data_IF_027901832165
#
_entry.id   IF_027901832165
#
_cell.length_a   1.000
_cell.length_b   1.000
_cell.length_c   1.000
_cell.angle_alpha   90.00
_cell.angle_beta   90.00
_cell.angle_gamma   90.00
#
_symmetry.space_group_name_H-M   'P 1'
#
loop_
_entity.id
_entity.type
_entity.pdbx_description
1 polymer ?
#
# COMPACT_ATOMS: atom_id res chain seq x y z
N UNK A 1 -43.01 30.81 -3.27
CA UNK A 1 -42.46 30.80 -2.33
C UNK A 1 -41.49 29.32 -2.83
N UNK A 2 -42.56 28.65 -3.60
CA UNK A 2 -42.15 27.45 -3.98
C UNK A 2 -40.76 27.20 -4.94
N UNK A 3 -40.50 27.96 -6.01
CA UNK A 3 -39.40 27.75 -6.51
C UNK A 3 -38.10 28.51 -5.67
N UNK A 4 -37.94 28.81 -4.49
CA UNK A 4 -37.06 29.21 -3.52
C UNK A 4 -36.21 28.14 -3.10
N UNK A 5 -37.80 27.33 -2.12
CA UNK A 5 -37.57 25.65 -1.57
C UNK A 5 -37.02 24.94 -2.70
N UNK A 6 -37.31 24.87 -4.04
CA UNK A 6 -36.63 24.04 -4.42
C UNK A 6 -35.03 24.14 -4.97
N UNK A 7 -35.04 25.73 -4.86
CA UNK A 7 -33.45 25.81 -5.17
C UNK A 7 -32.53 25.58 -3.79
N UNK A 8 -33.10 25.69 -3.01
CA UNK A 8 -32.27 25.55 -1.38
C UNK A 8 -31.87 24.05 -1.34
N UNK A 9 -33.61 23.35 -2.10
CA UNK A 9 -33.07 21.66 -2.04
C UNK A 9 -32.04 21.32 -2.90
N UNK A 10 -31.97 21.76 -4.13
CA UNK A 10 -30.89 21.50 -4.95
C UNK A 10 -29.33 21.90 -4.62
N UNK A 11 -29.40 22.75 -4.46
CA UNK A 11 -28.08 23.22 -3.38
C UNK A 11 -27.55 22.87 -2.45
N UNK A 12 -28.32 22.40 -1.73
CA UNK A 12 -28.24 21.25 -0.46
C UNK A 12 -27.73 19.69 -0.97
N UNK A 13 -28.32 19.64 -1.94
CA UNK A 13 -28.17 17.72 -2.61
C UNK A 13 -26.59 18.50 -3.67
N UNK A 14 -26.29 19.21 -4.46
CA UNK A 14 -24.94 19.34 -4.99
C UNK A 14 -23.99 19.54 -3.86
N UNK A 15 -23.90 20.63 -2.73
CA UNK A 15 -23.32 20.58 -1.72
C UNK A 15 -22.74 19.00 -1.19
N UNK A 16 -23.65 18.30 -0.46
CA UNK A 16 -23.69 16.69 0.13
C UNK A 16 -22.98 16.09 -1.10
N UNK A 17 -23.44 16.27 -2.41
CA UNK A 17 -22.73 15.16 -3.36
C UNK A 17 -21.46 15.39 -3.50
N UNK A 18 -21.11 16.79 -3.56
CA UNK A 18 -19.54 16.94 -4.52
C UNK A 18 -19.04 17.00 -2.73
N UNK A 19 -18.90 16.85 -1.36
CA UNK A 19 -18.73 16.64 -0.42
C UNK A 19 -18.64 15.35 -0.05
N UNK A 20 -18.74 14.64 -0.40
CA UNK A 20 -18.97 12.97 -0.18
C UNK A 20 -17.80 12.40 -1.66
N UNK A 21 -18.30 13.27 -2.96
CA UNK A 21 -17.26 12.63 -4.15
C UNK A 21 -16.10 12.91 -3.48
N UNK A 22 -15.41 14.35 -3.31
CA UNK A 22 -13.94 14.68 -2.99
C UNK A 22 -13.92 13.86 -1.80
N UNK A 23 -14.53 13.57 -0.71
CA UNK A 23 -14.21 12.53 0.09
C UNK A 23 -13.62 10.83 -0.03
N UNK A 24 -14.84 10.51 -1.10
CA UNK A 24 -14.58 9.39 -2.01
C UNK A 24 -13.72 9.25 -2.81
N UNK A 25 -12.96 10.37 -3.41
CA UNK A 25 -11.68 10.55 -4.79
C UNK A 25 -10.34 10.48 -3.47
N UNK A 26 -10.36 11.26 -2.84
CA UNK A 26 -9.40 11.29 -2.04
C UNK A 26 -8.80 10.14 -1.63
N UNK A 27 -9.85 9.07 -0.42
CA UNK A 27 -10.09 8.17 0.35
C UNK A 27 -9.24 6.59 -0.98
N UNK A 28 -9.80 6.88 -2.24
CA UNK A 28 -9.64 6.01 -3.47
C UNK A 28 -8.37 6.22 -4.41
N UNK A 29 -8.18 7.49 -4.05
CA UNK A 29 -6.63 7.90 -5.43
C UNK A 29 -5.88 8.09 -4.56
N UNK A 30 -5.74 8.85 -2.73
CA UNK A 30 -4.79 9.42 -2.59
C UNK A 30 -4.12 9.65 -1.26
N UNK A 31 -5.21 8.38 -0.28
CA UNK A 31 -5.03 7.72 0.66
C UNK A 31 -3.56 7.08 0.14
N UNK A 32 -2.54 7.55 0.48
CA UNK A 32 -1.32 6.74 1.16
C UNK A 32 -1.26 5.33 1.30
N UNK A 33 -1.14 3.96 0.89
CA UNK A 33 -0.79 3.10 1.57
C UNK A 33 0.54 2.56 1.78
N UNK A 34 0.35 2.50 3.04
CA UNK A 34 1.61 2.17 3.84
C UNK A 34 1.66 0.84 4.02
N UNK A 35 3.04 0.04 3.52
CA UNK A 35 2.98 -1.18 3.68
C UNK A 35 4.22 -1.40 4.02
N UNK A 36 4.38 -2.39 4.67
CA UNK A 36 5.80 -2.95 5.74
C UNK A 36 6.11 -3.87 4.76
N UNK A 37 7.48 -4.09 3.83
CA UNK A 37 8.29 -5.50 3.59
C UNK A 37 9.29 -6.09 4.67
N UNK A 38 9.62 -6.85 4.62
CA UNK A 38 10.35 -7.44 6.03
C UNK A 38 11.65 -7.95 5.21
N UNK A 39 12.40 -6.88 4.71
CA UNK A 39 13.50 -7.44 3.72
C UNK A 39 14.75 -7.93 4.47
N UNK A 40 14.53 -7.37 5.80
CA UNK A 40 15.52 -7.52 6.51
C UNK A 40 15.60 -9.23 7.01
N UNK A 41 14.22 -9.75 7.49
CA UNK A 41 14.42 -10.95 8.00
C UNK A 41 14.40 -11.86 6.47
N UNK A 42 14.28 -11.78 5.20
CA UNK A 42 13.96 -12.23 3.96
C UNK A 42 15.80 -12.71 3.63
N UNK A 43 16.26 -11.72 3.65
CA UNK A 43 17.93 -11.73 3.59
C UNK A 43 18.64 -12.42 4.42
N UNK A 44 18.48 -12.18 5.57
CA UNK A 44 19.02 -13.26 6.93
C UNK A 44 18.70 -14.70 6.61
N UNK A 45 17.38 -15.05 6.08
CA UNK A 45 16.90 -16.35 5.43
C UNK A 45 17.65 -16.70 4.24
N UNK A 46 17.51 -16.03 3.19
CA UNK A 46 18.20 -16.41 2.16
C UNK A 46 19.99 -16.69 2.10
N UNK A 47 19.99 -15.93 2.89
CA UNK A 47 21.56 -16.14 3.38
C UNK A 47 22.16 -17.53 3.68
N UNK A 48 21.12 -17.74 5.09
CA UNK A 48 21.31 -18.91 5.88
C UNK A 48 20.97 -20.26 5.30
N UNK A 49 20.22 -20.17 3.94
CA UNK A 49 19.90 -21.11 2.92
C UNK A 49 21.16 -20.84 1.99
N UNK A 50 21.49 -20.44 1.68
CA UNK A 50 22.78 -20.42 0.84
C UNK A 50 23.60 -20.63 0.99
N UNK A 51 24.26 -20.36 2.39
CA UNK A 51 25.73 -20.99 3.60
C UNK A 51 25.26 -22.34 3.76
N UNK A 52 24.20 -22.63 3.99
CA UNK A 52 23.44 -23.85 4.10
C UNK A 52 23.83 -25.02 3.03
N UNK A 53 24.05 -24.43 1.59
CA UNK A 53 24.37 -25.28 0.71
C UNK A 53 22.72 -25.68 0.22
N UNK A 54 21.39 -25.44 0.82
CA UNK A 54 20.23 -25.64 0.64
C UNK A 54 19.67 -24.84 -0.99
N UNK A 55 20.37 -23.43 -0.86
CA UNK A 55 20.09 -23.11 -2.44
C UNK A 55 21.03 -22.86 -3.65
N UNK A 56 21.35 -22.72 -4.72
CA UNK A 56 22.57 -22.47 -5.44
C UNK A 56 22.15 -20.77 -5.88
N UNK A 57 23.33 -20.04 -6.13
CA UNK A 57 23.20 -19.01 -6.48
C UNK A 57 22.58 -18.38 -7.49
N UNK A 58 22.17 -19.13 -8.40
CA UNK A 58 21.14 -18.75 -9.49
C UNK A 58 19.58 -18.54 -8.99
N UNK A 59 19.65 -20.23 -7.88
CA UNK A 59 18.07 -19.91 -6.79
C UNK A 59 17.88 -18.74 -6.09
N UNK A 60 19.28 -18.26 -5.22
CA UNK A 60 19.58 -17.31 -4.54
C UNK A 60 18.88 -16.03 -5.11
N UNK A 61 19.83 -15.34 -6.63
CA UNK A 61 19.04 -14.60 -7.79
C UNK A 61 17.81 -14.63 -7.98
N UNK A 62 17.20 -15.34 -7.85
CA UNK A 62 15.76 -15.79 -8.64
C UNK A 62 15.45 -15.57 -7.40
N UNK A 63 14.78 -15.79 -5.96
CA UNK A 63 14.08 -15.35 -4.72
C UNK A 63 14.33 -13.95 -4.59
N UNK A 64 15.55 -12.98 -4.93
CA UNK A 64 15.68 -11.58 -4.46
C UNK A 64 14.81 -11.12 -5.76
N UNK A 65 14.81 -11.07 -6.85
CA UNK A 65 14.46 -10.98 -8.00
C UNK A 65 12.82 -10.92 -7.65
N UNK A 66 12.02 -12.55 -7.34
CA UNK A 66 10.79 -12.26 -7.01
C UNK A 66 10.42 -11.57 -5.85
N UNK A 67 11.35 -11.74 -4.80
CA UNK A 67 11.09 -10.40 -4.16
C UNK A 67 10.96 -8.62 -4.06
N UNK A 68 11.66 -8.39 -4.83
CA UNK A 68 11.70 -7.13 -5.55
C UNK A 68 10.86 -6.82 -6.72
N UNK A 69 10.44 -8.01 -7.25
CA UNK A 69 8.73 -7.97 -8.36
C UNK A 69 7.73 -7.80 -7.48
N UNK A 70 7.74 -8.31 -6.47
CA UNK A 70 6.58 -8.39 -5.36
C UNK A 70 6.85 -6.58 -4.75
N UNK A 71 7.88 -5.94 -4.05
CA UNK A 71 7.94 -4.44 -4.10
C UNK A 71 7.42 -3.42 -5.08
N UNK A 72 7.47 -4.31 -5.97
CA UNK A 72 7.62 -3.09 -7.62
C UNK A 72 6.02 -2.73 -8.21
N UNK A 73 5.64 -4.07 -7.70
CA UNK A 73 4.20 -3.94 -7.86
C UNK A 73 3.42 -3.50 -6.97
N UNK A 74 3.58 -2.62 -6.18
CA UNK A 74 3.11 -2.04 -4.96
C UNK A 74 2.75 -0.70 -5.95
N UNK A 75 1.58 -0.39 -5.54
CA UNK A 75 1.16 1.26 -6.52
C UNK A 75 1.98 2.76 -6.19
N UNK A 76 1.99 3.30 -6.81
CA UNK A 76 2.63 4.83 -7.00
C UNK A 76 2.74 5.29 -5.76
N UNK A 77 1.36 5.27 -5.22
CA UNK A 77 0.50 5.88 -3.87
C UNK A 77 0.77 5.02 -2.52
N UNK A 78 2.03 4.64 -2.14
CA UNK A 78 2.49 3.82 -1.36
C UNK A 78 3.40 4.00 -1.06
N UNK A 79 4.03 3.92 0.84
CA UNK A 79 5.28 4.01 1.22
C UNK A 79 5.68 2.79 1.77
N UNK A 80 6.76 2.05 0.87
CA UNK A 80 7.50 1.16 1.43
C UNK A 80 8.22 1.26 3.06
N UNK A 81 8.08 0.40 4.03
CA UNK A 81 8.73 1.11 5.12
C UNK A 81 9.10 -0.45 5.59
N UNK A 82 10.69 -0.75 5.63
CA UNK A 82 11.25 -2.01 6.40
C UNK A 82 10.56 -2.13 7.99
N UNK A 83 10.39 -3.02 7.80
CA UNK A 83 9.65 -3.48 9.10
C UNK A 83 10.46 -3.49 10.51
N UNK A 84 11.77 -3.22 10.41
CA UNK A 84 12.06 -2.73 11.73
C UNK A 84 11.94 -0.97 12.07
N UNK A 85 11.49 -0.56 10.97
CA UNK A 85 11.52 0.75 11.12
C UNK A 85 9.59 1.20 11.44
N UNK A 86 8.77 -0.16 11.33
CA UNK A 86 7.69 -0.03 11.40
C UNK A 86 7.03 -0.15 13.10
N UNK A 87 6.43 0.98 13.70
CA UNK A 87 5.87 0.50 15.31
C UNK A 87 4.91 0.75 15.30
N UNK A 88 3.68 0.32 14.10
CA UNK A 88 2.45 0.75 14.38
C UNK A 88 1.39 -0.27 13.94
N UNK A 89 0.31 -0.16 14.53
CA UNK A 89 -0.51 -1.83 14.51
C UNK A 89 -1.36 -1.93 13.11
N UNK A 90 -1.43 -0.01 12.03
CA UNK A 90 -2.47 -0.43 11.18
C UNK A 90 -1.66 -0.52 9.57
N UNK A 91 -0.42 -1.36 9.68
CA UNK A 91 0.46 -1.20 8.48
C UNK A 91 0.54 -2.75 7.98
N UNK A 92 -0.38 -2.94 6.72
CA UNK A 92 -0.40 -4.32 5.82
C UNK A 92 1.03 -4.53 5.70
N UNK A 93 1.01 -5.72 6.57
CA UNK A 93 2.74 -6.56 6.14
C UNK A 93 2.97 -7.32 4.82
N UNK A 94 3.75 -6.99 3.95
CA UNK A 94 3.55 -7.80 2.94
C UNK A 94 4.86 -8.74 3.11
N UNK A 95 5.12 -10.14 3.43
CA UNK A 95 6.67 -10.64 3.48
C UNK A 95 5.95 -11.44 2.04
N UNK A 96 7.64 -11.40 1.48
CA UNK A 96 7.72 -12.12 0.60
C UNK A 96 8.06 -13.82 0.61
#
# INVERSE_FOLDING_TARGET
>A
MRNRLLLIAVCAMVSISSSAAAVAIYHHWFAVRIVAADTATFMRQARADYLNRKITPKQLEQRIEQAMGLIRQQPANSVVLTSDVVLSKNVKIIAP
#
